data_IF_274409579143
#
_entry.id   IF_274409579143
#
_cell.length_a   1.000
_cell.length_b   1.000
_cell.length_c   1.000
_cell.angle_alpha   90.00
_cell.angle_beta   90.00
_cell.angle_gamma   90.00
#
_symmetry.space_group_name_H-M   'P 1'
#
loop_
_entity.id
_entity.type
_entity.pdbx_description
1 polymer ?
#
# COMPACT_ATOMS: atom_id res chain seq x y z
N UNK A 1 15.33 -39.58 -39.36
CA UNK A 1 16.30 -39.76 -38.00
C UNK A 1 15.78 -39.48 -37.22
N UNK A 2 14.61 -39.65 -36.30
CA UNK A 2 14.45 -39.07 -34.82
C UNK A 2 15.97 -39.29 -33.69
N UNK A 3 15.96 -38.42 -33.49
CA UNK A 3 17.08 -38.01 -32.49
C UNK A 3 16.80 -38.91 -31.24
N UNK A 4 18.22 -39.84 -30.89
CA UNK A 4 17.61 -40.42 -29.71
C UNK A 4 17.72 -39.53 -28.32
N UNK A 5 16.99 -40.12 -27.69
CA UNK A 5 15.71 -39.85 -26.19
C UNK A 5 17.24 -39.06 -25.38
N UNK A 6 17.64 -37.86 -25.17
CA UNK A 6 17.94 -37.39 -24.20
C UNK A 6 18.14 -38.39 -22.84
N UNK A 7 19.50 -38.78 -22.68
CA UNK A 7 19.97 -39.48 -21.52
C UNK A 7 20.85 -38.92 -20.79
N UNK A 8 20.87 -38.16 -19.78
CA UNK A 8 21.39 -37.05 -18.74
C UNK A 8 22.81 -38.02 -18.15
N UNK A 9 22.37 -39.66 -18.42
CA UNK A 9 23.66 -40.57 -17.53
C UNK A 9 24.82 -40.21 -18.56
N UNK A 10 24.77 -39.58 -19.23
CA UNK A 10 25.88 -39.54 -20.43
C UNK A 10 26.63 -37.97 -20.21
N UNK A 11 25.99 -36.85 -19.07
CA UNK A 11 26.96 -35.99 -19.32
C UNK A 11 27.82 -36.06 -18.69
N UNK A 12 29.21 -35.42 -18.28
CA UNK A 12 30.01 -35.02 -17.99
C UNK A 12 29.32 -34.51 -16.34
N UNK A 13 29.89 -34.64 -15.04
CA UNK A 13 29.39 -34.47 -13.50
C UNK A 13 29.16 -32.85 -13.80
N UNK A 14 29.88 -32.28 -14.35
CA UNK A 14 30.22 -30.62 -14.26
C UNK A 14 28.78 -30.35 -14.94
N UNK A 15 28.62 -30.72 -15.86
CA UNK A 15 27.13 -30.14 -16.91
C UNK A 15 26.10 -30.81 -15.79
N UNK A 16 25.93 -32.17 -15.66
CA UNK A 16 25.08 -32.63 -14.58
C UNK A 16 24.40 -31.68 -13.76
N UNK A 17 25.10 -31.08 -12.41
CA UNK A 17 25.47 -30.09 -11.42
C UNK A 17 24.94 -28.39 -12.10
N UNK A 18 25.39 -28.74 -13.55
CA UNK A 18 25.15 -27.02 -13.79
C UNK A 18 23.81 -27.09 -14.75
N UNK A 19 23.18 -28.44 -15.06
CA UNK A 19 21.95 -28.55 -15.73
C UNK A 19 20.67 -28.35 -14.40
N UNK A 20 20.70 -29.59 -13.26
CA UNK A 20 20.56 -29.56 -12.31
C UNK A 20 20.07 -28.56 -11.35
N UNK A 21 20.77 -27.46 -11.33
CA UNK A 21 21.06 -26.24 -11.04
C UNK A 21 20.28 -24.85 -11.60
N UNK A 22 20.02 -24.96 -12.95
CA UNK A 22 19.42 -24.04 -13.60
C UNK A 22 18.12 -24.38 -14.51
N UNK A 23 17.58 -25.79 -14.99
CA UNK A 23 16.91 -25.74 -15.40
C UNK A 23 15.36 -25.71 -15.11
N UNK A 24 15.30 -24.65 -13.98
CA UNK A 24 13.97 -24.46 -13.42
C UNK A 24 13.01 -23.53 -13.69
N UNK A 25 13.83 -22.37 -14.47
CA UNK A 25 13.27 -21.27 -14.77
C UNK A 25 12.47 -21.58 -16.09
N UNK A 26 12.70 -22.53 -16.95
CA UNK A 26 13.04 -22.80 -18.61
C UNK A 26 12.37 -24.22 -18.73
N UNK A 27 10.64 -23.51 -19.05
CA UNK A 27 10.03 -25.09 -19.49
C UNK A 27 10.21 -25.81 -20.78
N UNK A 28 10.76 -25.53 -21.22
CA UNK A 28 11.50 -26.30 -22.42
C UNK A 28 12.29 -27.61 -22.18
N UNK A 29 12.66 -27.88 -20.80
CA UNK A 29 13.81 -28.13 -19.64
C UNK A 29 12.75 -28.98 -18.78
N UNK A 30 11.47 -28.75 -19.05
CA UNK A 30 10.05 -29.71 -17.96
C UNK A 30 10.30 -31.00 -18.37
N UNK A 31 10.43 -31.92 -19.75
CA UNK A 31 10.55 -32.93 -19.35
C UNK A 31 11.80 -33.61 -19.37
N UNK A 32 12.79 -32.84 -19.41
CA UNK A 32 14.27 -33.69 -18.88
C UNK A 32 14.50 -33.62 -17.29
N UNK A 33 13.38 -32.54 -16.56
CA UNK A 33 13.99 -32.45 -15.51
C UNK A 33 14.14 -33.52 -14.32
N UNK A 34 13.28 -34.56 -14.42
CA UNK A 34 12.82 -36.10 -13.55
C UNK A 34 14.43 -36.44 -14.19
N UNK A 35 14.54 -37.02 -15.36
CA UNK A 35 15.37 -37.96 -15.54
C UNK A 35 16.88 -37.14 -15.09
N UNK A 36 17.73 -36.26 -15.39
CA UNK A 36 18.23 -35.17 -14.77
C UNK A 36 18.25 -35.31 -13.18
N UNK A 37 17.86 -35.46 -12.34
CA UNK A 37 17.54 -35.29 -11.15
C UNK A 37 17.68 -36.70 -10.69
N UNK A 38 17.22 -37.91 -11.51
CA UNK A 38 17.75 -38.98 -11.14
C UNK A 38 19.06 -39.31 -11.41
N UNK A 39 19.55 -38.88 -12.43
CA UNK A 39 21.13 -39.26 -13.04
C UNK A 39 21.98 -38.64 -12.00
N UNK A 40 21.42 -37.62 -11.19
CA UNK A 40 22.29 -36.87 -10.45
C UNK A 40 22.28 -37.51 -9.33
N UNK A 41 21.53 -37.95 -8.74
CA UNK A 41 21.27 -38.59 -7.08
C UNK A 41 22.05 -40.03 -7.55
N UNK A 42 21.95 -40.47 -8.63
CA UNK A 42 22.19 -41.95 -8.60
C UNK A 42 23.62 -42.17 -8.77
N UNK A 43 24.23 -40.91 -9.35
CA UNK A 43 25.95 -40.72 -9.51
C UNK A 43 26.57 -40.18 -8.25
N UNK A 44 25.74 -40.55 -7.59
CA UNK A 44 26.35 -40.31 -5.37
C UNK A 44 27.40 -39.36 -5.24
N UNK A 45 27.33 -38.60 -6.02
CA UNK A 45 28.64 -37.54 -5.58
C UNK A 45 27.74 -36.28 -4.90
N UNK A 46 28.65 -36.25 -3.91
CA UNK A 46 28.68 -34.89 -2.65
C UNK A 46 28.30 -33.43 -3.57
N UNK A 47 28.91 -32.81 -4.76
CA UNK A 47 29.05 -32.31 -5.05
C UNK A 47 27.14 -31.80 -6.24
N UNK A 48 26.56 -33.40 -6.47
CA UNK A 48 25.57 -33.55 -6.96
C UNK A 48 24.55 -33.00 -6.18
N UNK A 49 24.51 -33.47 -4.78
CA UNK A 49 23.34 -33.13 -3.65
C UNK A 49 23.52 -32.12 -3.17
N UNK A 50 24.55 -31.45 -3.01
CA UNK A 50 24.47 -30.19 -3.07
C UNK A 50 23.68 -28.87 -3.96
N UNK A 51 23.97 -29.95 -5.17
CA UNK A 51 23.27 -28.77 -6.10
C UNK A 51 21.77 -28.88 -6.44
N UNK A 52 21.32 -29.95 -5.59
CA UNK A 52 20.34 -30.60 -5.74
C UNK A 52 19.52 -29.91 -4.81
N UNK A 53 20.34 -29.98 -3.87
CA UNK A 53 19.39 -29.10 -1.97
C UNK A 53 19.37 -27.35 -2.55
N UNK A 54 20.07 -27.17 -3.40
CA UNK A 54 20.80 -25.48 -3.47
C UNK A 54 19.98 -25.21 -4.78
N UNK A 55 19.37 -26.12 -5.43
CA UNK A 55 18.57 -25.84 -6.68
C UNK A 55 16.71 -26.00 -6.03
N UNK A 56 16.60 -26.45 -5.12
CA UNK A 56 15.22 -26.85 -4.26
C UNK A 56 15.26 -25.53 -3.40
N UNK A 57 16.23 -25.14 -2.81
CA UNK A 57 15.99 -23.83 -1.61
C UNK A 57 16.34 -22.60 -2.62
N UNK A 58 16.43 -22.65 -3.41
CA UNK A 58 17.03 -21.15 -4.84
C UNK A 58 15.37 -20.95 -4.99
N UNK A 59 15.19 -22.43 -6.42
CA UNK A 59 13.84 -21.84 -7.16
C UNK A 59 12.40 -22.58 -6.39
N UNK A 60 12.39 -23.49 -5.42
CA UNK A 60 11.26 -23.83 -5.22
C UNK A 60 10.01 -23.74 -5.67
N UNK A 61 10.09 -24.80 -6.58
CA UNK A 61 9.22 -24.24 -7.64
C UNK A 61 8.21 -24.97 -7.70
N UNK A 62 6.90 -24.75 -6.97
CA UNK A 62 6.15 -25.35 -6.23
C UNK A 62 4.81 -25.59 -7.52
N UNK A 63 4.90 -24.55 -8.37
CA UNK A 63 4.26 -25.41 -9.90
C UNK A 63 4.45 -26.34 -11.17
N UNK A 64 6.17 -26.55 -10.51
CA UNK A 64 6.89 -27.22 -11.73
C UNK A 64 5.98 -28.78 -11.29
N UNK A 65 6.25 -29.44 -12.55
CA UNK A 65 5.68 -30.86 -12.42
C UNK A 65 6.58 -31.69 -11.52
N UNK A 66 8.01 -31.68 -11.62
CA UNK A 66 9.07 -32.15 -10.93
C UNK A 66 9.54 -31.63 -10.00
N UNK A 67 9.02 -30.53 -9.23
CA UNK A 67 8.77 -30.27 -8.04
C UNK A 67 8.69 -31.42 -6.50
N UNK A 68 7.87 -32.00 -6.68
CA UNK A 68 8.00 -33.64 -5.71
C UNK A 68 9.71 -34.43 -5.52
N UNK A 69 9.52 -34.79 -6.81
CA UNK A 69 10.68 -35.73 -7.18
C UNK A 69 11.78 -34.60 -6.76
N UNK A 70 12.24 -33.29 -6.55
CA UNK A 70 13.09 -32.17 -6.46
C UNK A 70 13.57 -32.08 -5.06
N UNK A 71 12.24 -32.30 -4.38
CA UNK A 71 11.84 -32.34 -3.37
C UNK A 71 12.39 -33.26 -2.59
N UNK A 72 11.85 -34.49 -3.12
CA UNK A 72 12.74 -35.98 -2.42
C UNK A 72 13.90 -36.63 -2.77
N UNK A 73 14.36 -35.95 -3.85
CA UNK A 73 15.83 -35.88 -4.40
C UNK A 73 16.80 -34.89 -2.90
N UNK A 74 16.57 -33.88 -3.04
CA UNK A 74 17.27 -33.06 -1.72
C UNK A 74 16.82 -33.50 -0.56
N UNK A 75 15.37 -34.25 0.09
CA UNK A 75 15.57 -34.94 1.53
C UNK A 75 16.89 -36.48 1.20
N UNK A 76 16.71 -37.24 0.30
CA UNK A 76 17.54 -38.14 0.06
C UNK A 76 19.25 -38.07 0.01
N UNK A 77 18.83 -36.64 -0.63
CA UNK A 77 20.67 -36.07 -0.83
C UNK A 77 21.22 -35.25 0.89
N UNK A 78 20.57 -34.97 1.35
CA UNK A 78 20.70 -34.51 2.67
C UNK A 78 21.02 -35.92 3.57
N UNK A 79 19.98 -36.59 3.53
CA UNK A 79 19.77 -38.00 4.69
C UNK A 79 20.88 -38.74 4.25
N UNK A 80 21.51 -38.99 3.05
CA UNK A 80 22.26 -40.11 2.93
C UNK A 80 24.34 -39.65 3.15
N UNK A 81 24.27 -38.36 3.59
CA UNK A 81 25.63 -37.99 4.11
C UNK A 81 25.95 -37.46 5.64
N UNK A 82 26.61 -37.71 6.49
CA UNK A 82 26.79 -37.11 7.20
C UNK A 82 27.61 -35.77 7.48
N UNK A 83 26.70 -34.52 7.08
CA UNK A 83 26.82 -33.19 6.84
C UNK A 83 25.71 -32.33 7.61
N UNK A 84 25.77 -30.60 7.54
CA UNK A 84 25.37 -29.99 8.36
C UNK A 84 23.52 -30.08 7.61
N UNK A 85 23.44 -30.38 6.25
CA UNK A 85 21.88 -30.64 5.48
C UNK A 85 21.44 -31.40 6.15
N UNK A 86 21.86 -32.79 6.63
CA UNK A 86 21.00 -33.68 7.26
C UNK A 86 20.46 -33.11 8.63
N UNK A 87 21.06 -32.54 9.50
CA UNK A 87 21.20 -31.79 10.86
C UNK A 87 19.97 -30.67 10.59
N UNK A 88 20.32 -29.83 9.84
CA UNK A 88 19.46 -28.83 9.09
C UNK A 88 17.75 -29.04 8.68
N UNK A 89 17.78 -29.99 7.49
CA UNK A 89 16.85 -30.34 7.09
C UNK A 89 15.64 -31.10 8.19
N UNK A 90 16.26 -32.15 9.37
CA UNK A 90 15.51 -32.33 10.10
C UNK A 90 14.64 -31.33 11.36
N UNK A 91 15.80 -30.75 11.95
CA UNK A 91 15.80 -29.29 12.98
C UNK A 91 15.12 -28.54 12.20
N UNK A 92 14.49 -28.02 11.01
CA UNK A 92 13.99 -26.77 10.20
C UNK A 92 13.02 -27.60 9.26
N UNK A 93 13.05 -28.54 9.62
CA UNK A 93 11.90 -29.51 8.40
C UNK A 93 11.75 -28.53 6.43
N UNK A 94 13.42 -28.32 6.12
CA UNK A 94 13.38 -27.86 5.14
C UNK A 94 12.90 -28.90 3.70
N UNK A 95 12.56 -30.22 4.03
CA UNK A 95 12.04 -30.75 2.82
C UNK A 95 10.52 -30.77 2.84
N UNK A 96 9.71 -30.04 4.01
CA UNK A 96 8.28 -30.35 3.94
C UNK A 96 8.11 -29.47 3.05
N UNK A 97 7.26 -29.30 2.53
CA UNK A 97 7.16 -27.78 1.08
C UNK A 97 5.93 -27.14 1.68
N UNK A 98 5.35 -27.51 3.06
CA UNK A 98 4.21 -26.61 4.38
C UNK A 98 5.17 -26.20 5.62
N UNK A 99 5.22 -27.10 6.11
CA UNK A 99 6.33 -26.94 7.58
C UNK A 99 7.59 -26.34 7.62
N UNK A 100 8.54 -26.38 6.63
CA UNK A 100 9.72 -26.13 6.27
C UNK A 100 9.40 -23.97 6.60
N UNK A 101 8.83 -23.75 4.90
CA UNK A 101 8.66 -22.34 4.81
C UNK A 101 7.33 -21.49 6.15
N UNK A 102 7.13 -21.98 6.62
CA UNK A 102 5.96 -21.92 8.10
C UNK A 102 6.80 -21.98 9.42
N UNK A 103 7.77 -23.10 9.37
CA UNK A 103 8.56 -23.02 10.23
C UNK A 103 9.55 -21.59 10.03
N UNK A 104 10.18 -21.86 9.25
CA UNK A 104 11.22 -20.55 8.76
C UNK A 104 10.56 -19.43 9.36
N UNK A 105 9.12 -18.76 8.86
CA UNK A 105 8.63 -17.67 8.84
C UNK A 105 7.89 -17.21 10.10
N UNK A 106 8.10 -18.29 10.84
CA UNK A 106 7.69 -18.20 12.71
C UNK A 106 9.33 -17.98 13.55
N UNK A 107 10.66 -18.31 12.68
CA UNK A 107 11.86 -18.12 13.60
C UNK A 107 12.05 -16.41 12.94
N UNK A 108 11.77 -16.43 12.32
CA UNK A 108 12.52 -14.90 11.51
C UNK A 108 11.10 -13.99 12.36
N UNK A 109 10.09 -14.05 12.42
CA UNK A 109 9.15 -13.11 13.08
C UNK A 109 9.64 -13.17 14.39
N UNK A 110 10.13 -14.04 15.05
CA UNK A 110 10.54 -14.61 16.51
C UNK A 110 11.98 -13.75 16.86
N UNK A 111 12.63 -13.77 15.66
CA UNK A 111 14.41 -13.17 15.89
C UNK A 111 14.78 -11.89 16.04
N UNK A 112 15.97 -11.51 16.90
CA UNK A 112 16.30 -10.44 17.03
C UNK A 112 17.35 -9.78 15.92
N UNK A 113 17.79 -10.85 15.51
CA UNK A 113 18.63 -11.02 14.43
C UNK A 113 18.52 -12.20 13.00
N UNK A 114 17.19 -11.84 12.05
CA UNK A 114 17.15 -12.05 11.26
C UNK A 114 17.93 -12.68 10.41
N UNK A 115 19.12 -12.49 9.78
CA UNK A 115 20.51 -12.93 8.97
C UNK A 115 21.29 -13.85 9.53
N UNK A 116 21.45 -13.83 11.19
CA UNK A 116 21.93 -14.86 12.10
C UNK A 116 20.81 -15.86 11.89
N UNK A 117 19.21 -15.99 12.14
CA UNK A 117 19.09 -17.24 12.15
C UNK A 117 19.25 -17.88 10.66
N UNK A 118 19.10 -17.08 9.41
CA UNK A 118 18.64 -17.30 8.26
C UNK A 118 20.69 -17.96 7.56
N UNK A 119 21.65 -17.82 8.65
CA UNK A 119 23.10 -18.55 8.73
C UNK A 119 22.71 -19.76 9.39
N UNK A 120 22.52 -19.51 10.33
CA UNK A 120 22.22 -20.93 11.38
C UNK A 120 21.67 -22.04 10.33
N UNK A 121 20.41 -21.70 9.83
CA UNK A 121 19.43 -22.66 9.24
C UNK A 121 20.49 -23.14 7.58
N UNK A 122 21.38 -22.14 7.64
CA UNK A 122 22.19 -22.43 5.99
C UNK A 122 21.69 -21.48 5.09
N UNK A 123 20.62 -20.84 4.75
CA UNK A 123 20.31 -19.81 3.25
C UNK A 123 20.58 -18.50 3.84
N UNK A 124 22.27 -18.46 3.40
CA UNK A 124 22.71 -17.34 2.95
C UNK A 124 23.43 -17.57 1.77
N UNK A 125 24.14 -16.17 1.97
CA UNK A 125 24.59 -15.62 0.30
C UNK A 125 23.23 -15.72 -0.62
N UNK A 126 23.37 -16.81 -2.34
CA UNK A 126 22.36 -16.58 -2.75
C UNK A 126 20.99 -17.11 -2.74
N UNK A 127 21.19 -18.55 -1.70
CA UNK A 127 19.93 -18.54 -0.76
C UNK A 127 19.18 -18.26 0.31
N UNK A 128 19.93 -16.83 0.95
CA UNK A 128 19.38 -15.78 1.36
C UNK A 128 17.66 -15.22 0.46
N UNK A 129 18.49 -15.11 -0.51
CA UNK A 129 17.47 -14.38 -1.82
C UNK A 129 16.66 -15.34 -2.44
N UNK A 130 16.85 -16.87 -2.17
CA UNK A 130 16.12 -17.96 -3.19
C UNK A 130 14.81 -18.18 -2.64
N UNK A 131 13.37 -18.74 -3.52
CA UNK A 131 12.34 -18.58 -3.41
C UNK A 131 11.77 -19.32 -2.21
N UNK A 132 12.64 -20.49 -1.87
CA UNK A 132 12.31 -20.72 -0.28
C UNK A 132 12.01 -19.67 1.06
N UNK A 133 13.22 -18.80 0.86
CA UNK A 133 12.78 -17.63 1.85
C UNK A 133 11.78 -16.79 1.38
N UNK A 134 11.70 -16.72 0.59
CA UNK A 134 10.92 -15.49 -0.56
C UNK A 134 9.25 -16.31 0.56
N UNK A 135 8.74 -17.68 -0.22
CA UNK A 135 7.63 -18.51 0.44
C UNK A 135 7.56 -18.07 1.72
N UNK A 136 8.47 -18.26 2.57
CA UNK A 136 8.53 -18.10 4.09
C UNK A 136 8.35 -16.47 4.42
N UNK A 137 8.93 -15.66 3.70
CA UNK A 137 8.28 -14.12 4.01
C UNK A 137 7.01 -14.10 3.55
N UNK A 138 6.58 -14.46 2.52
CA UNK A 138 4.94 -14.69 2.33
C UNK A 138 3.91 -15.29 3.29
N UNK A 139 4.71 -16.38 4.02
CA UNK A 139 3.86 -17.23 4.93
C UNK A 139 3.55 -15.94 6.15
N UNK A 140 5.01 -15.33 6.59
CA UNK A 140 5.17 -14.47 7.89
C UNK A 140 3.49 -13.60 7.86
N UNK A 141 4.06 -12.82 6.12
CA UNK A 141 2.88 -11.48 6.03
C UNK A 141 1.62 -12.37 6.12
N UNK A 142 1.12 -13.83 5.80
CA UNK A 142 -0.25 -14.28 5.67
C UNK A 142 -0.27 -14.56 7.28
N UNK A 143 0.58 -14.81 8.37
CA UNK A 143 -0.10 -14.86 9.76
C UNK A 143 0.07 -13.66 10.38
N UNK A 144 0.48 -12.47 10.10
CA UNK A 144 0.40 -10.93 10.52
C UNK A 144 -1.03 -10.62 9.80
N UNK A 145 -1.20 -11.09 8.74
CA UNK A 145 -2.11 -10.05 8.21
C UNK A 145 -3.77 -11.14 8.86
N UNK A 146 -3.58 -12.23 9.21
CA UNK A 146 -4.42 -13.29 9.85
C UNK A 146 -4.93 -12.52 11.30
N UNK A 147 -3.78 -11.69 12.00
CA UNK A 147 -3.61 -11.14 13.37
C UNK A 147 -5.16 -10.43 13.38
N UNK A 148 -5.15 -10.10 14.60
CA UNK A 148 -6.07 -9.39 15.37
C UNK A 148 -5.95 -8.42 16.62
N UNK A 149 -6.61 -7.29 17.10
CA UNK A 149 -6.89 -6.39 18.15
C UNK A 149 -4.89 -6.19 17.95
N UNK A 150 -4.68 -5.74 19.58
CA UNK A 150 -3.32 -6.12 20.09
C UNK A 150 -2.31 -6.98 19.48
N UNK A 151 -2.70 -7.82 19.30
CA UNK A 151 -1.42 -8.60 18.76
C UNK A 151 -1.63 -8.80 17.06
N UNK A 152 -2.12 -7.62 16.71
CA UNK A 152 -1.70 -7.16 15.11
C UNK A 152 -0.89 -6.08 14.77
N UNK A 153 -0.71 -5.66 16.11
CA UNK A 153 0.18 -4.04 16.21
C UNK A 153 1.67 -4.65 16.74
N UNK A 154 1.71 -5.82 17.68
CA UNK A 154 3.15 -6.38 17.81
C UNK A 154 3.72 -7.24 16.42
N UNK A 155 2.95 -7.87 15.82
CA UNK A 155 2.79 -8.86 14.53
C UNK A 155 3.60 -8.02 13.72
N UNK A 156 2.63 -6.79 13.47
CA UNK A 156 3.10 -5.77 12.34
C UNK A 156 4.28 -4.93 12.95
N UNK A 157 4.74 -4.62 13.91
CA UNK A 157 6.12 -4.33 14.48
C UNK A 157 7.04 -4.95 13.92
N UNK A 158 7.08 -6.27 14.31
CA UNK A 158 7.95 -7.55 14.21
C UNK A 158 8.18 -7.47 12.50
N UNK A 159 7.27 -7.56 11.52
CA UNK A 159 7.32 -8.08 10.53
C UNK A 159 7.88 -6.88 9.70
N UNK A 160 7.85 -5.60 10.00
CA UNK A 160 8.33 -4.34 9.53
C UNK A 160 9.72 -4.02 9.63
N UNK A 161 9.97 -4.77 11.41
CA UNK A 161 11.39 -4.57 11.28
C UNK A 161 11.88 -5.84 10.78
N UNK A 162 11.48 -6.68 10.65
CA UNK A 162 11.73 -8.41 9.34
C UNK A 162 12.45 -7.86 8.11
N UNK A 163 11.67 -6.96 7.43
CA UNK A 163 12.00 -6.29 5.80
C UNK A 163 12.98 -5.35 5.85
N UNK A 164 12.65 -4.44 7.17
CA UNK A 164 13.70 -3.13 7.36
C UNK A 164 15.33 -4.10 6.75
N UNK A 165 15.45 -5.04 8.18
CA UNK A 165 16.75 -5.85 8.44
C UNK A 165 17.28 -6.54 7.48
N UNK A 166 16.16 -7.33 6.57
CA UNK A 166 16.48 -8.11 5.52
C UNK A 166 16.77 -7.42 4.43
N UNK A 167 16.13 -6.13 4.01
CA UNK A 167 16.17 -4.93 2.58
C UNK A 167 15.38 -5.77 2.04
N UNK A 168 14.38 -6.72 2.22
CA UNK A 168 13.22 -6.67 0.97
C UNK A 168 12.96 -5.78 0.27
N UNK A 169 12.36 -6.13 -1.33
CA UNK A 169 11.65 -5.37 -1.87
C UNK A 169 11.05 -5.73 -2.73
N UNK A 170 11.16 -6.85 -2.94
CA UNK A 170 10.43 -7.62 -3.89
C UNK A 170 8.72 -8.05 -3.43
N UNK A 171 8.47 -7.91 -1.97
CA UNK A 171 6.90 -8.29 -1.49
C UNK A 171 6.45 -7.42 -1.20
N UNK A 172 6.23 -6.30 -2.04
CA UNK A 172 5.51 -4.97 -1.74
C UNK A 172 4.00 -5.45 -1.77
N UNK A 173 3.25 -6.21 -2.30
CA UNK A 173 2.09 -6.57 -1.93
C UNK A 173 1.69 -7.31 -0.50
N UNK A 174 2.35 -8.56 -0.81
CA UNK A 174 2.20 -9.13 0.44
C UNK A 174 2.18 -8.34 1.83
N UNK A 175 3.58 -7.59 2.03
CA UNK A 175 3.73 -6.32 3.32
C UNK A 175 2.56 -5.68 3.50
N UNK A 176 1.86 -5.15 1.87
CA UNK A 176 1.19 -4.11 2.34
C UNK A 176 0.13 -4.58 2.96
N UNK A 177 -0.70 -5.54 1.90
CA UNK A 177 -1.58 -6.77 2.73
C UNK A 177 -1.14 -7.04 4.55
N UNK A 178 -0.51 -7.51 4.74
CA UNK A 178 -0.36 -7.92 5.72
C UNK A 178 -0.53 -6.98 6.93
N UNK A 179 0.28 -5.65 6.70
CA UNK A 179 -0.40 -4.16 7.56
C UNK A 179 -1.30 -3.97 7.50
N UNK A 180 -2.19 -3.96 6.43
CA UNK A 180 -3.27 -2.86 6.44
C UNK A 180 -4.60 -4.38 6.56
N UNK A 181 -4.41 -5.48 6.06
CA UNK A 181 -5.66 -5.94 6.31
C UNK A 181 -6.48 -6.61 7.77
N UNK A 182 -5.56 -6.18 9.08
CA UNK A 182 -6.13 -6.60 10.35
C UNK A 182 -7.07 -5.43 10.81
N UNK A 183 -6.95 -4.46 9.97
CA UNK A 183 -7.67 -3.01 9.93
C UNK A 183 -8.80 -3.38 9.10
N UNK A 184 -9.03 -3.49 8.10
CA UNK A 184 -10.24 -3.42 7.50
C UNK A 184 -11.47 -3.27 8.00
N UNK A 185 -11.88 -3.98 9.35
CA UNK A 185 -13.00 -3.75 9.90
C UNK A 185 -13.08 -2.80 11.30
N UNK A 186 -11.63 -2.27 11.62
CA UNK A 186 -11.52 -1.12 12.49
C UNK A 186 -10.58 -0.36 11.81
N UNK A 187 -10.67 0.40 13.13
CA UNK A 187 -9.27 1.82 13.16
C UNK A 187 -7.89 1.58 13.95
N UNK A 188 -7.16 1.27 13.56
CA UNK A 188 -5.73 1.22 14.65
C UNK A 188 -5.41 2.34 15.37
N UNK A 189 -4.66 2.20 16.49
CA UNK A 189 -4.51 3.33 16.96
C UNK A 189 -3.79 4.46 16.30
N UNK A 190 -3.76 6.05 16.40
CA UNK A 190 -3.37 6.67 15.89
C UNK A 190 -1.98 7.02 15.61
N UNK A 191 -1.08 6.62 16.55
CA UNK A 191 0.59 6.13 15.99
C UNK A 191 0.70 5.09 15.45
N UNK A 192 0.61 3.85 15.21
CA UNK A 192 0.33 2.97 14.89
C UNK A 192 -0.18 3.13 13.00
N UNK A 193 -1.42 4.09 13.15
CA UNK A 193 -1.81 4.10 11.91
C UNK A 193 -1.24 5.34 11.37
N UNK A 194 -0.16 5.93 11.61
CA UNK A 194 0.93 7.11 10.86
C UNK A 194 2.07 6.22 10.76
N UNK A 195 2.55 5.67 11.60
CA UNK A 195 4.01 4.94 11.55
C UNK A 195 3.42 3.73 10.08
N UNK A 196 2.21 3.22 10.08
CA UNK A 196 1.83 2.22 8.76
C UNK A 196 1.88 2.98 7.43
N UNK A 197 1.07 4.13 7.69
CA UNK A 197 1.43 5.21 6.44
C UNK A 197 2.76 5.77 5.95
N UNK A 198 3.70 6.05 7.42
CA UNK A 198 4.38 6.81 6.84
C UNK A 198 5.53 5.66 6.04
N UNK A 199 5.36 4.33 6.17
CA UNK A 199 6.25 3.30 5.85
C UNK A 199 5.81 3.14 4.33
N UNK A 200 4.74 3.07 4.13
CA UNK A 200 3.81 2.49 3.21
C UNK A 200 4.29 3.86 2.04
N UNK A 201 4.06 4.66 2.71
CA UNK A 201 4.37 6.13 1.68
C UNK A 201 5.74 6.12 1.32
N UNK A 202 6.76 5.90 2.13
CA UNK A 202 8.05 6.01 2.07
C UNK A 202 8.38 4.78 0.95
N UNK A 203 7.62 3.53 0.82
CA UNK A 203 8.66 2.22 0.65
C UNK A 203 7.64 2.34 -1.57
N UNK A 204 6.26 2.78 -1.00
CA UNK A 204 5.52 2.47 -2.36
C UNK A 204 5.47 3.69 -3.35
N UNK A 205 5.15 5.01 -2.55
CA UNK A 205 4.86 6.39 -2.77
C UNK A 205 3.75 6.53 -2.39
N UNK A 206 2.73 7.79 -2.41
CA UNK A 206 1.50 7.98 -1.96
C UNK A 206 0.22 7.75 -2.99
N UNK A 207 -0.62 7.38 -2.54
CA UNK A 207 -1.62 6.35 -3.38
C UNK A 207 -2.34 7.68 -4.37
N UNK A 208 -2.13 8.72 -3.68
CA UNK A 208 -3.55 9.47 -4.29
C UNK A 208 -2.79 10.02 -5.66
N UNK A 209 -1.55 10.05 -6.06
CA UNK A 209 -0.64 10.75 -7.14
C UNK A 209 0.28 9.19 -7.80
N UNK A 210 0.55 7.92 -7.33
CA UNK A 210 0.86 6.87 -7.95
C UNK A 210 -0.11 5.83 -8.39
N UNK A 211 -1.24 5.77 -8.78
CA UNK A 211 -2.10 4.97 -9.19
C UNK A 211 -1.98 3.83 -9.35
N UNK A 212 -1.23 4.32 -10.62
CA UNK A 212 -0.79 2.84 -11.40
C UNK A 212 0.18 2.05 -10.76
N UNK A 213 0.48 2.37 -9.76
CA UNK A 213 1.73 1.22 -8.78
C UNK A 213 0.68 0.74 -8.13
N UNK A 214 -0.20 1.51 -7.18
CA UNK A 214 -0.70 1.12 -6.62
C UNK A 214 -1.87 -0.16 -6.58
N UNK A 215 -2.18 0.40 -7.94
CA UNK A 215 -2.98 -0.48 -8.73
C UNK A 215 -2.65 -2.01 -8.65
N UNK A 216 -1.37 -1.66 -9.38
CA UNK A 216 -0.42 -3.15 -9.69
C UNK A 216 -0.32 -3.88 -7.95
N UNK A 217 -0.11 -3.14 -7.41
CA UNK A 217 0.19 -3.95 -6.00
C UNK A 217 -1.22 -4.55 -5.39
N UNK A 218 -2.35 -3.47 -5.79
CA UNK A 218 -3.71 -4.13 -5.20
C UNK A 218 -4.04 -5.63 -6.17
N UNK A 219 -3.69 -5.32 -7.06
CA UNK A 219 -3.85 -6.54 -7.71
C UNK A 219 -3.24 -8.19 -7.44
N UNK A 220 -1.72 -8.14 -6.91
CA UNK A 220 -1.01 -8.31 -6.13
C UNK A 220 -1.38 -9.30 -5.19
N UNK A 221 -2.26 -8.89 -3.88
CA UNK A 221 -2.34 -8.83 -2.80
C UNK A 221 -3.38 -10.48 -2.79
N UNK A 222 -3.25 -10.90 -1.84
CA UNK A 222 -4.02 -11.95 -1.69
C UNK A 222 -5.25 -11.28 -1.21
N UNK A 223 -6.48 -12.39 -1.94
CA UNK A 223 -7.61 -12.17 -1.57
C UNK A 223 -8.88 -10.37 -2.14
N UNK A 224 -9.46 -10.95 -2.86
CA UNK A 224 -10.17 -9.45 -3.65
C UNK A 224 -10.64 -8.70 -2.78
N UNK A 225 -9.46 -8.03 -2.03
CA UNK A 225 -9.78 -7.18 -1.08
C UNK A 225 -8.42 -5.65 -1.13
N UNK A 226 -7.49 -5.84 -2.04
CA UNK A 226 -6.55 -5.07 -2.28
C UNK A 226 -6.96 -3.93 -2.92
N UNK A 227 -8.07 -3.15 -3.10
CA UNK A 227 -8.78 -2.22 -3.55
C UNK A 227 -8.95 -1.34 -2.32
N UNK A 228 -9.78 -1.88 -1.46
CA UNK A 228 -10.20 -1.25 0.00
C UNK A 228 -9.55 -0.97 0.69
N UNK A 229 -8.09 -1.81 0.85
CA UNK A 229 -6.70 -1.77 1.93
C UNK A 229 -5.82 -0.57 1.61
N UNK A 230 -6.16 -0.45 -0.23
CA UNK A 230 -5.51 1.25 -0.35
C UNK A 230 -6.44 2.14 -0.66
N UNK A 231 -7.51 2.18 -0.69
CA UNK A 231 -8.58 3.15 -0.53
C UNK A 231 -8.46 3.57 1.25
N UNK A 232 -8.57 2.57 2.44
CA UNK A 232 -8.12 3.27 3.49
C UNK A 232 -6.78 3.84 3.55
N UNK A 233 -5.55 2.99 3.00
CA UNK A 233 -4.76 4.29 3.08
C UNK A 233 -4.97 5.78 2.63
N UNK A 234 -5.61 5.67 1.54
CA UNK A 234 -5.94 7.41 0.94
C UNK A 234 -6.24 7.87 2.02
N UNK A 235 -7.76 7.06 3.01
CA UNK A 235 -8.76 7.82 3.47
C UNK A 235 -7.93 8.40 4.91
N UNK A 236 -6.77 7.61 5.05
CA UNK A 236 -5.98 7.91 6.70
C UNK A 236 -5.15 9.12 6.12
N UNK A 237 -4.79 9.11 4.37
CA UNK A 237 -4.01 10.28 4.36
C UNK A 237 -4.88 11.47 4.44
N UNK A 238 -5.91 11.77 3.76
CA UNK A 238 -7.32 12.03 3.91
C UNK A 238 -7.29 13.04 4.80
N UNK A 239 -7.56 11.97 5.86
CA UNK A 239 -7.79 12.66 7.66
C UNK A 239 -6.40 13.37 8.29
N UNK A 240 -5.45 13.20 7.94
CA UNK A 240 -4.05 13.77 8.22
C UNK A 240 -4.02 14.97 7.71
N UNK A 241 -3.67 14.96 6.44
CA UNK A 241 -4.06 16.33 5.56
C UNK A 241 -4.40 17.23 5.74
N UNK A 242 -6.24 16.65 6.01
CA UNK A 242 -7.30 17.63 6.30
C UNK A 242 -7.33 18.43 7.13
N UNK A 243 -7.15 17.61 9.06
CA UNK A 243 -6.61 18.42 9.96
C UNK A 243 -5.50 19.14 9.91
N UNK A 244 -4.20 18.70 9.34
CA UNK A 244 -3.35 19.47 9.59
C UNK A 244 -3.12 20.88 8.43
N UNK A 245 -4.17 21.09 7.19
CA UNK A 245 -4.77 22.05 6.91
C UNK A 245 -5.11 23.32 7.55
N UNK A 246 -6.81 22.83 8.51
CA UNK A 246 -7.31 23.33 9.51
C UNK A 246 -6.09 24.03 10.55
N UNK A 247 -5.42 23.39 10.89
CA UNK A 247 -4.31 23.57 11.90
C UNK A 247 -3.50 24.58 11.00
N UNK A 248 -2.94 24.53 10.27
CA UNK A 248 -1.91 25.57 9.79
C UNK A 248 -2.56 26.90 9.57
N UNK A 249 -4.06 26.66 8.86
CA UNK A 249 -4.36 27.95 8.72
C UNK A 249 -4.97 28.97 9.66
N UNK A 250 -5.41 27.96 10.92
CA UNK A 250 -5.96 28.29 12.13
C UNK A 250 -4.83 29.10 12.80
N UNK A 251 -3.41 28.88 12.98
CA UNK A 251 -2.28 29.55 13.37
C UNK A 251 -1.98 31.25 13.18
N UNK A 252 -2.69 31.40 11.49
CA UNK A 252 -2.61 32.81 10.84
C UNK A 252 -3.57 33.21 10.77
N UNK A 253 -4.61 32.72 10.91
CA UNK A 253 -6.14 33.37 10.43
C UNK A 253 -6.68 34.94 11.18
N UNK A 254 -6.53 35.59 10.68
CA UNK A 254 -7.30 37.62 11.23
C UNK A 254 -8.22 37.04 12.15
N UNK A 255 -9.20 35.85 11.87
CA UNK A 255 -10.82 35.42 11.88
C UNK A 255 -10.60 34.39 12.82
N UNK A 256 -9.77 33.91 14.04
CA UNK A 256 -9.95 32.12 14.58
C UNK A 256 -11.55 31.89 14.81
N UNK A 257 -12.59 32.60 15.40
CA UNK A 257 -13.68 32.25 15.77
C UNK A 257 -14.54 32.06 14.27
N UNK A 258 -14.46 32.15 13.07
CA UNK A 258 -14.77 31.79 12.04
C UNK A 258 -14.16 31.05 11.62
N UNK A 259 -13.11 30.80 11.44
CA UNK A 259 -12.09 29.69 11.49
C UNK A 259 -12.75 28.15 12.17
N UNK A 260 -12.56 28.49 13.61
CA UNK A 260 -13.15 27.28 13.97
C UNK A 260 -14.34 26.69 13.82
N UNK A 261 -14.91 27.47 13.82
CA UNK A 261 -16.67 27.07 13.10
C UNK A 261 -16.80 26.11 11.65
N UNK A 262 -15.72 26.62 10.59
CA UNK A 262 -15.44 26.16 9.44
C UNK A 262 -14.69 24.81 9.38
N UNK A 263 -13.96 24.70 10.42
CA UNK A 263 -12.97 23.47 10.89
C UNK A 263 -14.18 22.89 11.49
N UNK A 264 -15.17 23.12 12.33
CA UNK A 264 -15.93 21.65 13.02
C UNK A 264 -16.89 21.58 12.55
N UNK A 265 -17.20 22.04 11.17
CA UNK A 265 -17.92 22.02 9.97
C UNK A 265 -17.52 20.94 8.94
N UNK A 266 -16.49 20.86 9.06
CA UNK A 266 -15.55 20.29 7.67
C UNK A 266 -15.04 19.03 8.42
N UNK A 267 -14.91 18.38 9.47
CA UNK A 267 -14.28 17.61 10.11
C UNK A 267 -15.38 16.81 10.79
N UNK A 268 -16.76 17.92 10.81
CA UNK A 268 -17.69 16.77 10.84
C UNK A 268 -18.37 15.54 9.79
N UNK A 269 -17.69 16.14 8.69
CA UNK A 269 -17.42 15.16 7.29
C UNK A 269 -16.86 14.36 7.13
N UNK A 270 -15.42 14.81 7.75
CA UNK A 270 -14.43 13.65 7.56
C UNK A 270 -14.54 12.68 8.17
N UNK A 271 -14.93 12.74 9.82
CA UNK A 271 -15.34 12.12 10.69
C UNK A 271 -16.21 11.00 10.86
N UNK A 272 -17.52 11.42 9.78
CA UNK A 272 -18.28 10.78 8.94
C UNK A 272 -17.68 9.73 7.70
N UNK A 273 -16.20 10.02 7.51
CA UNK A 273 -15.35 8.76 6.28
C UNK A 273 -16.31 9.09 4.93
N UNK A 274 -16.84 10.36 4.46
CA UNK A 274 -17.61 10.48 3.48
C UNK A 274 -16.83 11.78 2.57
N UNK A 275 -15.54 12.52 3.10
CA UNK A 275 -14.74 12.92 2.19
C UNK A 275 -13.55 12.00 1.97
N UNK A 276 -13.78 11.76 0.04
CA UNK A 276 -13.52 10.83 -0.34
C UNK A 276 -11.65 11.21 -0.47
N UNK A 277 -11.27 12.31 -0.60
CA UNK A 277 -10.11 13.22 -0.91
C UNK A 277 -10.22 14.30 -0.93
N UNK A 278 -9.03 14.83 -0.58
CA UNK A 278 -8.93 16.49 -0.13
C UNK A 278 -7.34 16.55 -0.63
N UNK A 279 -6.76 17.92 -1.27
CA UNK A 279 -5.81 18.60 -1.66
C UNK A 279 -6.04 19.80 -1.17
N UNK A 280 -4.87 20.29 -1.04
CA UNK A 280 -4.46 22.16 -0.60
C UNK A 280 -3.91 22.61 -1.87
N UNK A 281 -4.15 23.94 -1.73
CA UNK A 281 -3.65 24.65 -2.79
C UNK A 281 -3.23 26.03 -1.52
N UNK A 282 -2.40 26.90 -1.86
CA UNK A 282 -1.21 27.70 -1.41
C UNK A 282 -1.39 29.30 -2.79
N UNK A 283 -1.88 30.40 -1.93
CA UNK A 283 -1.30 31.35 -2.96
C UNK A 283 -0.09 31.88 -3.18
N UNK A 284 0.54 32.61 -3.64
CA UNK A 284 2.08 32.58 -3.77
C UNK A 284 2.84 33.65 -2.80
N UNK A 285 2.25 34.03 -1.95
CA UNK A 285 2.84 35.06 -0.89
C UNK A 285 2.60 34.05 0.23
N UNK A 286 1.48 32.85 0.07
CA UNK A 286 1.25 31.83 1.69
C UNK A 286 2.46 31.48 2.10
N UNK A 287 3.79 32.39 2.29
CA UNK A 287 5.51 31.57 2.24
C UNK A 287 5.14 31.12 3.60
N UNK A 288 4.80 31.80 4.43
CA UNK A 288 4.38 30.92 5.65
C UNK A 288 3.65 29.76 5.93
N UNK A 289 2.80 29.87 5.59
CA UNK A 289 1.54 28.67 5.38
C UNK A 289 2.51 27.53 4.91
N UNK A 290 2.91 27.66 3.75
CA UNK A 290 3.92 27.08 3.14
C UNK A 290 5.31 26.37 3.62
N UNK A 291 5.73 27.28 4.42
CA UNK A 291 7.02 26.31 5.01
C UNK A 291 6.77 25.66 6.14
N UNK A 292 5.48 26.12 7.17
CA UNK A 292 4.70 25.08 7.85
C UNK A 292 4.17 24.16 7.25
N UNK A 293 4.00 23.92 5.88
CA UNK A 293 3.49 22.70 5.69
C UNK A 293 4.55 21.83 5.32
N UNK A 294 5.71 22.67 4.73
CA UNK A 294 6.75 21.55 4.65
C UNK A 294 7.75 21.22 5.55
N UNK A 295 7.74 22.13 7.14
CA UNK A 295 8.47 22.11 8.30
C UNK A 295 8.18 21.03 9.24
N UNK A 296 6.52 21.13 8.99
CA UNK A 296 6.15 20.09 10.15
C UNK A 296 6.60 18.33 9.72
N UNK A 297 6.43 18.17 11.25
CA UNK A 297 6.29 16.37 11.05
C UNK A 297 5.76 15.25 10.41
N UNK A 298 4.67 15.98 9.44
CA UNK A 298 4.28 15.62 8.70
C UNK A 298 3.96 16.69 7.14
N UNK A 299 5.17 16.82 6.14
CA UNK A 299 5.41 17.40 5.31
C UNK A 299 3.96 17.11 4.59
N UNK A 300 3.69 18.68 4.46
CA UNK A 300 1.85 18.25 3.07
C UNK A 300 2.12 18.84 1.98
N UNK A 301 2.27 17.87 0.70
CA UNK A 301 2.11 18.16 -0.53
C UNK A 301 0.53 19.31 -0.81
N UNK A 302 1.57 19.67 -1.55
CA UNK A 302 0.02 21.57 -1.80
C UNK A 302 0.44 21.71 -3.20
N UNK A 303 -0.60 22.66 -3.63
CA UNK A 303 -0.74 22.96 -5.29
C UNK A 303 -0.36 24.49 -5.00
N UNK A 304 -0.25 24.82 -5.91
CA UNK A 304 -0.03 26.52 -6.10
C UNK A 304 -1.19 27.31 -6.18
N UNK A 305 -2.25 28.32 -5.71
CA UNK A 305 -2.96 28.76 -6.82
C UNK A 305 -2.21 29.90 -7.26
N UNK A 306 -2.45 30.10 -8.75
CA UNK A 306 -1.70 30.72 -9.92
C UNK A 306 -2.57 31.61 -10.87
N UNK A 307 -2.50 33.34 -11.26
CA UNK A 307 -3.39 33.76 -11.55
C UNK A 307 -3.99 35.35 -11.28
N UNK A 308 -4.85 35.66 -11.69
CA UNK A 308 -5.72 36.76 -11.08
C UNK A 308 -7.00 36.31 -10.43
N UNK A 309 -7.43 37.23 -9.86
CA UNK A 309 -8.27 36.49 -8.75
C UNK A 309 -8.41 36.42 -7.75
N UNK A 310 -7.34 35.66 -6.57
CA UNK A 310 -7.55 35.03 -6.14
C UNK A 310 -6.45 36.24 -5.24
N UNK A 311 -6.30 36.93 -3.92
CA UNK A 311 -5.13 37.42 -3.13
C UNK A 311 -3.96 36.33 -3.19
N UNK A 312 -2.98 36.43 -3.32
CA UNK A 312 -1.71 35.52 -3.14
C UNK A 312 -1.63 34.95 -1.91
N UNK A 313 -2.34 35.75 -0.53
CA UNK A 313 -2.16 35.30 0.71
C UNK A 313 -3.36 34.31 1.02
N UNK A 314 -4.29 33.79 0.16
CA UNK A 314 -5.24 33.22 0.26
C UNK A 314 -4.66 31.72 -0.17
N UNK A 315 -5.46 30.72 0.35
CA UNK A 315 -5.47 29.36 0.36
C UNK A 315 -6.65 28.61 0.33
N UNK A 316 -6.85 27.57 -0.43
CA UNK A 316 -7.92 26.80 -0.68
C UNK A 316 -7.86 25.29 0.06
N UNK A 317 -9.04 24.51 0.22
CA UNK A 317 -9.14 23.89 0.83
C UNK A 317 -10.22 22.97 -0.45
N UNK A 318 -9.65 22.02 -1.38
CA UNK A 318 -10.49 21.27 -2.57
C UNK A 318 -10.96 19.65 -2.23
N UNK A 319 -12.17 19.93 -2.02
CA UNK A 319 -12.35 18.03 -1.30
C UNK A 319 -13.04 17.35 -2.41
N UNK A 320 -13.88 15.96 -2.35
CA UNK A 320 -14.85 15.83 -2.75
C UNK A 320 -15.69 15.06 -1.89
N UNK A 321 -16.82 15.48 -1.77
CA UNK A 321 -17.84 14.49 -1.13
C UNK A 321 -19.13 13.77 -2.09
N UNK A 322 -19.01 12.61 -2.17
CA UNK A 322 -19.92 12.13 -3.55
C UNK A 322 -19.67 12.31 -4.52
N UNK A 323 -21.02 13.12 -5.27
CA UNK A 323 -20.98 13.64 -6.53
C UNK A 323 -20.65 15.40 -6.53
N UNK A 324 -20.01 15.68 -5.51
CA UNK A 324 -19.49 17.10 -5.09
C UNK A 324 -18.50 17.30 -5.29
N UNK A 325 -17.59 18.62 -6.12
CA UNK A 325 -16.56 19.07 -5.98
C UNK A 325 -16.79 20.05 -4.75
N UNK A 326 -16.01 20.89 -4.05
CA UNK A 326 -15.86 21.71 -2.95
C UNK A 326 -14.60 22.40 -3.02
N UNK A 327 -14.90 23.78 -2.91
CA UNK A 327 -13.49 24.75 -2.74
C UNK A 327 -14.15 25.42 -1.68
N UNK A 328 -13.32 25.37 -0.30
CA UNK A 328 -13.47 25.99 0.76
C UNK A 328 -12.21 26.88 0.93
N UNK A 329 -12.04 28.13 1.34
CA UNK A 329 -11.27 29.23 1.25
C UNK A 329 -10.49 29.91 2.31
N UNK A 330 -9.39 29.65 2.72
CA UNK A 330 -9.17 30.77 4.22
C UNK A 330 -9.33 31.60 4.28
N UNK A 331 -9.69 32.76 3.59
CA UNK A 331 -10.72 34.17 3.57
C UNK A 331 -11.68 34.15 4.07
N UNK A 332 -12.54 35.02 3.73
CA UNK A 332 -13.96 35.70 3.90
C UNK A 332 -14.35 35.48 2.49
N UNK A 333 -14.18 34.43 1.78
CA UNK A 333 -15.25 34.25 0.39
C UNK A 333 -15.93 33.55 0.67
N UNK A 334 -16.76 32.97 -0.71
CA UNK A 334 -17.84 31.55 -0.68
C UNK A 334 -17.57 30.78 -0.54
N UNK A 335 -17.50 29.90 -0.22
CA UNK A 335 -17.66 27.92 -0.68
C UNK A 335 -18.36 27.69 -1.33
N UNK A 336 -17.62 27.04 -2.55
CA UNK A 336 -18.01 26.85 -3.81
C UNK A 336 -18.47 25.09 -3.71
N UNK A 337 -19.39 24.77 -4.92
CA UNK A 337 -19.55 23.75 -4.84
C UNK A 337 -19.96 23.25 -6.64
N UNK A 338 -19.52 22.44 -6.81
CA UNK A 338 -19.98 21.63 -8.61
C UNK A 338 -20.50 20.42 -8.15
N UNK A 339 -21.15 19.93 -9.37
CA UNK A 339 -20.86 18.41 -9.73
C UNK A 339 -19.60 18.14 -10.01
N UNK A 340 -19.00 16.94 -9.69
CA UNK A 340 -17.90 16.40 -10.02
C UNK A 340 -17.74 16.38 -11.39
N UNK A 341 -18.54 15.84 -12.45
CA UNK A 341 -19.14 16.39 -13.62
C UNK A 341 -19.09 17.28 -14.62
N UNK A 342 -19.22 18.26 -13.94
CA UNK A 342 -18.55 19.49 -14.46
C UNK A 342 -17.21 19.68 -15.15
N UNK A 343 -17.32 19.90 -16.30
CA UNK A 343 -16.15 20.24 -16.75
C UNK A 343 -15.04 21.72 -16.09
N UNK A 344 -16.23 22.55 -15.55
CA UNK A 344 -15.49 23.67 -14.82
C UNK A 344 -15.09 23.17 -13.05
N UNK A 345 -15.92 21.75 -12.58
CA UNK A 345 -15.24 21.57 -11.08
C UNK A 345 -13.41 21.80 -11.63
N UNK A 346 -13.08 22.12 -10.57
CA UNK A 346 -11.49 22.03 -10.34
C UNK A 346 -11.20 19.95 -10.38
N UNK A 347 -10.25 20.19 -10.84
CA UNK A 347 -9.45 18.58 -10.95
C UNK A 347 -9.42 18.11 -9.19
N UNK A 348 -8.94 17.03 -8.52
CA UNK A 348 -8.01 17.13 -7.39
C UNK A 348 -6.51 17.10 -8.09
N UNK A 349 -5.54 16.94 -6.55
CA UNK A 349 -4.46 17.27 -7.07
C UNK A 349 -3.33 17.57 -8.34
N UNK A 350 -4.00 18.39 -8.73
CA UNK A 350 -3.42 19.14 -9.59
C UNK A 350 -1.80 19.88 -8.88
N UNK A 351 -0.79 20.33 -9.87
CA UNK A 351 -0.12 21.20 -9.00
C UNK A 351 -0.24 22.33 -8.81
N UNK A 352 -1.07 23.11 -9.85
CA UNK A 352 -1.65 24.19 -9.96
C UNK A 352 -2.82 24.81 -10.20
N UNK A 353 -3.49 25.82 -9.57
CA UNK A 353 -4.70 25.71 -9.65
C UNK A 353 -4.95 27.28 -10.26
N UNK A 354 -6.10 27.88 -11.29
CA UNK A 354 -6.30 29.00 -11.69
C UNK A 354 -7.19 29.35 -10.44
N UNK A 355 -6.49 30.80 -9.95
CA UNK A 355 -7.84 31.48 -8.60
C UNK A 355 -9.11 32.31 -9.62
N UNK A 356 -9.12 32.54 -10.44
CA UNK A 356 -10.52 32.96 -11.12
C UNK A 356 -10.79 31.97 -11.82
N UNK A 357 -10.43 30.12 -12.12
CA UNK A 357 -11.39 29.24 -12.11
C UNK A 357 -11.85 28.73 -10.93
N UNK A 358 -11.33 28.97 -9.88
CA UNK A 358 -11.48 28.17 -8.32
C UNK A 358 -12.93 29.59 -7.62
N UNK A 359 -13.13 30.66 -8.16
CA UNK A 359 -13.32 32.00 -7.84
C UNK A 359 -14.76 32.06 -8.82
N UNK A 360 -14.80 31.22 -9.88
CA UNK A 360 -15.71 32.06 -11.07
C UNK A 360 -17.35 31.52 -10.34
N UNK A 361 -18.19 32.19 -10.84
CA UNK A 361 -19.16 31.97 -10.66
C UNK A 361 -20.28 31.22 -11.75
N UNK A 362 -19.12 30.10 -12.30
CA UNK A 362 -19.85 29.81 -13.30
C UNK A 362 -20.04 28.33 -13.42
N UNK A 363 -20.28 27.67 -12.38
CA UNK A 363 -20.38 26.36 -12.64
C UNK A 363 -22.15 25.67 -13.06
N UNK A 364 -22.32 25.01 -14.14
CA UNK A 364 -23.55 24.29 -14.74
C UNK A 364 -24.36 24.98 -15.49
N UNK A 365 -25.14 24.75 -16.11
CA UNK A 365 -26.02 25.73 -17.63
C UNK A 365 -27.08 26.33 -15.87
N UNK A 366 -27.79 27.53 -16.89
CA UNK A 366 -28.66 28.19 -15.96
C UNK A 366 -29.80 28.05 -15.04
N UNK A 367 -29.96 26.76 -16.01
CA UNK A 367 -30.84 25.69 -15.69
C UNK A 367 -30.94 24.16 -14.73
N UNK A 368 -29.86 23.97 -14.28
CA UNK A 368 -29.30 22.42 -13.78
C UNK A 368 -29.11 22.83 -11.75
N UNK A 369 -28.81 23.84 -11.86
CA UNK A 369 -28.65 24.44 -10.09
C UNK A 369 -27.51 22.88 -9.16
N UNK A 370 -26.75 22.52 -10.13
CA UNK A 370 -25.98 22.07 -9.60
C UNK A 370 -24.27 22.60 -9.43
N UNK A 371 -24.45 23.96 -9.25
CA UNK A 371 -23.49 24.87 -9.02
C UNK A 371 -24.11 25.63 -7.61
N UNK A 372 -23.19 26.09 -7.07
CA UNK A 372 -23.68 26.68 -5.46
C UNK A 372 -21.95 27.72 -5.19
N UNK A 373 -22.06 28.85 -5.11
CA UNK A 373 -21.37 29.86 -4.06
C UNK A 373 -22.06 30.47 -3.09
N UNK A 374 -21.61 29.73 -1.81
CA UNK A 374 -22.35 30.33 -0.94
C UNK A 374 -21.80 31.18 -0.24
N UNK A 375 -21.62 32.35 0.46
CA UNK A 375 -21.06 33.20 1.45
C UNK A 375 -20.88 32.64 2.58
N UNK A 376 -20.15 32.88 3.72
CA UNK A 376 -20.16 32.18 5.03
C UNK A 376 -20.76 33.59 5.87
N UNK A 377 -22.40 33.61 5.60
CA UNK A 377 -23.29 34.45 6.39
C UNK A 377 -23.38 33.63 7.28
N UNK A 378 -24.22 34.69 8.32
CA UNK A 378 -25.20 33.84 9.47
C UNK A 378 -26.29 32.74 8.86
N UNK A 379 -25.87 31.68 9.45
CA UNK A 379 -26.59 30.43 8.76
C UNK A 379 -25.99 29.52 7.93
N UNK A 380 -24.70 29.97 7.65
CA UNK A 380 -23.80 28.91 6.41
C UNK A 380 -24.08 27.88 6.34
N UNK A 381 -23.82 27.25 7.93
CA UNK A 381 -23.64 25.87 8.04
C UNK A 381 -24.62 24.77 7.42
N UNK A 382 -25.79 25.40 7.75
CA UNK A 382 -27.10 25.11 7.46
C UNK A 382 -27.34 24.97 5.86
N UNK A 383 -27.02 26.10 5.16
CA UNK A 383 -27.04 26.20 3.75
C UNK A 383 -26.14 25.12 2.98
N UNK A 384 -24.89 24.83 3.23
CA UNK A 384 -23.81 23.95 3.01
C UNK A 384 -24.43 22.78 3.42
N UNK A 385 -25.06 22.34 4.30
CA UNK A 385 -25.49 21.02 5.10
C UNK A 385 -26.72 21.01 3.83
N UNK A 386 -27.29 21.68 3.36
CA UNK A 386 -28.65 21.55 2.92
C UNK A 386 -28.32 21.19 1.30
N UNK A 387 -27.05 22.00 0.99
CA UNK A 387 -26.59 21.64 -0.71
C UNK A 387 -26.02 20.50 -0.58
N UNK A 388 -24.84 19.93 -0.16
CA UNK A 388 -24.74 18.64 0.01
C UNK A 388 -25.30 17.82 0.22
N UNK A 389 -26.44 17.67 1.21
CA UNK A 389 -27.16 16.70 1.18
C UNK A 389 -28.21 16.41 -0.21
N UNK A 390 -28.41 17.47 -0.90
CA UNK A 390 -29.78 17.70 -2.04
C UNK A 390 -28.86 16.99 -2.91
N UNK A 391 -27.30 17.20 -3.11
CA UNK A 391 -26.83 16.86 -4.48
C UNK A 391 -26.35 14.94 -4.05
N UNK A 392 -25.92 15.11 -2.90
CA UNK A 392 -25.58 14.07 -2.36
C UNK A 392 -25.90 12.22 -1.86
N UNK A 393 -27.34 12.94 -1.15
CA UNK A 393 -27.73 12.56 0.05
C UNK A 393 -27.32 12.16 1.25
N UNK A 394 -25.68 12.86 1.43
CA UNK A 394 -25.10 12.92 2.70
C UNK A 394 -25.56 13.83 3.30
N UNK A 395 -25.58 13.24 4.54
CA UNK A 395 -26.29 14.45 5.80
C UNK A 395 -25.05 14.37 6.95
N UNK A 396 -24.83 16.26 7.33
CA UNK A 396 -24.28 16.08 8.17
C UNK A 396 -24.39 15.52 9.27
N UNK A 397 -23.40 15.35 10.40
CA UNK A 397 -23.56 14.61 11.76
C UNK A 397 -24.15 15.02 12.72
N UNK A 398 -24.51 16.82 12.68
CA UNK A 398 -24.59 17.88 13.31
C UNK A 398 -25.44 18.58 12.67
N UNK A 399 -25.43 19.04 11.35
CA UNK A 399 -26.51 20.16 10.87
C UNK A 399 -27.96 19.27 9.71
N UNK A 400 -27.45 17.90 10.05
CA UNK A 400 -28.76 16.40 9.60
C UNK A 400 -28.97 17.07 7.74
N UNK A 401 -30.01 17.40 7.20
CA UNK A 401 -29.79 17.82 5.80
C UNK A 401 -29.97 19.21 5.66
N UNK A 402 -29.67 20.27 6.25
CA UNK A 402 -29.92 21.87 6.63
C UNK A 402 -30.74 22.06 6.65
N UNK A 403 -31.23 23.26 6.38
CA UNK A 403 -32.84 23.94 5.79
C UNK A 403 -33.40 23.73 4.71
N UNK A 404 -34.22 22.98 4.27
CA UNK A 404 -35.22 22.55 3.37
C UNK A 404 -35.49 24.08 3.37
N UNK A 405 -34.88 24.12 1.90
CA UNK A 405 -35.75 25.23 0.65
C UNK A 405 -37.00 24.63 0.45
N UNK A 406 -37.88 25.00 1.47
CA UNK A 406 -39.57 24.47 0.69
C UNK A 406 -39.50 24.90 -0.95
N UNK A 407 -39.85 24.26 -1.70
CA UNK A 407 -40.15 24.40 -3.17
C UNK A 407 -40.85 25.46 -3.26
N UNK A 408 -40.41 26.68 -3.79
CA UNK A 408 -41.53 27.86 -4.51
C UNK A 408 -41.80 27.40 -5.73
N UNK A 409 -43.18 26.81 -5.47
CA UNK A 409 -43.76 26.38 -6.63
C UNK A 409 -43.52 27.32 -8.02
#
# INVERSE_FOLDING_TARGET
MADAPFDPRTLMRRDLRRLVSELWEDERCDAVAVPVLEAAIGADAKSLDRAVIGAYLRHFPRAHPAFEPLRAASARGAERRDWPWRTRGERWRLWDATAGPAGLARALLGAEDARATLREIGLDGDLAEGEFVADALETACDQVGSASGAAAITAGERLIGLFERLGVTSLDAHLTWALLHPWRDRTPPDTYRERLTKLLVARIGDPRFQRGRWDAIASEMPGAVGSALVDMVRRWLVHRDFRAFFSIVGAVTNDPKQWASREEFWLGYLDSEVVEDACFAFGRQADALAEMARSGEDSLDYAEITGGGADPTHSALIMAIGDLRIAEWSHNGSCRFWDKRDAKAPGLYQKQYFGMQLRAMNGGRPYEKRFAAIPHSSGWQTHFAGFVYQMTGIRHPRWGEGSSRRSYA
#
